data_IF_775132366912
#
_entry.id   IF_775132366912
#
_cell.length_a   1.000
_cell.length_b   1.000
_cell.length_c   1.000
_cell.angle_alpha   90.00
_cell.angle_beta   90.00
_cell.angle_gamma   90.00
#
_symmetry.space_group_name_H-M   'P 1'
#
loop_
_entity.id
_entity.type
_entity.pdbx_description
1 polymer ?
#
# COMPACT_ATOMS: atom_id res chain seq x y z
N UNK A 1 50.86 1.50 -15.73
CA UNK A 1 51.16 1.00 -14.13
C UNK A 1 50.17 0.28 -13.70
N UNK A 2 50.00 -0.68 -12.70
CA UNK A 2 49.59 -1.57 -12.17
C UNK A 2 49.33 -0.54 -10.92
N UNK A 3 47.72 -0.71 -10.16
CA UNK A 3 48.39 -0.15 -8.69
C UNK A 3 47.29 -1.00 -8.08
N UNK A 4 46.97 -1.12 -6.11
CA UNK A 4 46.34 -1.75 -5.34
C UNK A 4 44.85 -1.52 -5.93
N UNK A 5 44.36 -2.33 -5.97
CA UNK A 5 42.53 -2.35 -6.34
C UNK A 5 42.14 -2.59 -4.95
N UNK A 6 41.62 -1.82 -4.43
CA UNK A 6 41.02 -1.49 -3.14
C UNK A 6 39.74 -2.49 -2.58
N UNK A 7 38.96 -3.25 -3.82
CA UNK A 7 37.76 -4.73 -3.92
C UNK A 7 38.89 -5.83 -3.70
N UNK A 8 39.70 -5.63 -4.32
CA UNK A 8 40.42 -7.69 -4.13
C UNK A 8 41.22 -7.48 -3.73
N UNK A 9 42.27 -6.19 -3.27
CA UNK A 9 43.64 -6.20 -2.86
C UNK A 9 44.81 -6.48 -3.35
N UNK A 10 44.42 -6.73 -4.68
CA UNK A 10 45.63 -7.40 -5.29
C UNK A 10 46.46 -6.01 -6.78
N UNK A 11 47.44 -6.09 -7.37
CA UNK A 11 47.71 -5.07 -8.47
C UNK A 11 47.02 -5.22 -9.79
N UNK A 12 46.14 -4.62 -9.93
CA UNK A 12 45.35 -4.50 -11.53
C UNK A 12 45.38 -3.38 -11.73
N UNK A 13 45.11 -3.46 -13.21
CA UNK A 13 45.30 -2.04 -14.21
C UNK A 13 43.94 -0.92 -13.76
N UNK A 14 43.94 0.00 -13.05
CA UNK A 14 43.21 0.80 -12.46
C UNK A 14 41.75 1.27 -13.55
N UNK A 15 40.72 1.43 -13.09
CA UNK A 15 39.72 2.46 -13.78
C UNK A 15 39.60 3.32 -13.75
N UNK A 16 40.17 4.21 -15.06
CA UNK A 16 39.99 5.43 -14.99
C UNK A 16 38.58 6.20 -14.74
N UNK A 17 37.20 5.56 -15.47
CA UNK A 17 35.84 5.87 -14.95
C UNK A 17 35.30 4.85 -14.52
N UNK A 18 34.51 4.94 -13.81
CA UNK A 18 33.68 3.97 -13.14
C UNK A 18 32.31 3.94 -14.25
N UNK A 19 31.45 2.99 -14.77
CA UNK A 19 30.25 3.14 -15.25
C UNK A 19 29.17 4.03 -14.81
N UNK A 20 28.51 4.65 -15.98
CA UNK A 20 27.42 5.08 -15.51
C UNK A 20 26.12 4.75 -16.10
N UNK A 21 24.75 4.89 -15.44
CA UNK A 21 23.55 4.53 -16.76
C UNK A 21 23.47 3.22 -15.55
N UNK A 22 23.22 3.38 -14.33
CA UNK A 22 22.58 2.35 -13.39
C UNK A 22 21.44 1.59 -13.86
N UNK A 23 20.63 2.76 -13.83
CA UNK A 23 19.19 3.45 -13.33
C UNK A 23 18.38 2.80 -14.66
N UNK A 24 18.94 4.09 -16.27
CA UNK A 24 18.40 4.04 -17.20
C UNK A 24 19.38 4.77 -18.18
N UNK A 25 19.22 4.73 -19.84
CA UNK A 25 20.05 4.61 -20.50
C UNK A 25 20.57 6.31 -20.40
N UNK A 26 19.53 7.03 -20.04
CA UNK A 26 19.62 8.73 -19.66
C UNK A 26 20.19 9.34 -18.51
N UNK A 27 20.47 7.90 -17.59
CA UNK A 27 21.14 8.37 -16.27
C UNK A 27 22.84 8.62 -16.48
N UNK A 28 22.89 9.53 -16.25
CA UNK A 28 24.80 9.48 -16.27
C UNK A 28 25.40 9.90 -14.21
N UNK A 29 23.99 9.63 -13.62
CA UNK A 29 24.95 9.49 -11.95
C UNK A 29 25.85 8.33 -12.13
N UNK A 30 26.64 8.18 -11.55
CA UNK A 30 27.95 7.46 -11.29
C UNK A 30 27.85 7.23 -9.43
N UNK A 31 28.26 5.70 -9.11
CA UNK A 31 28.32 5.44 -7.42
C UNK A 31 29.22 5.58 -7.12
N UNK A 32 30.60 5.46 -7.51
CA UNK A 32 32.01 6.21 -7.51
C UNK A 32 32.68 6.84 -8.40
N UNK A 33 32.58 8.35 -7.94
CA UNK A 33 33.26 9.16 -9.14
C UNK A 33 33.70 10.20 -8.28
N UNK A 34 34.77 10.62 -9.24
CA UNK A 34 36.13 11.27 -8.80
C UNK A 34 36.66 12.41 -9.60
N UNK A 35 35.58 13.27 -10.28
CA UNK A 35 35.71 13.98 -11.69
C UNK A 35 35.75 15.42 -10.88
N UNK A 36 35.46 15.61 -9.57
CA UNK A 36 35.78 16.73 -8.89
C UNK A 36 36.70 17.16 -8.38
N UNK A 37 37.66 17.69 -9.32
CA UNK A 37 38.83 18.78 -9.52
C UNK A 37 38.81 20.28 -8.47
N UNK A 38 37.71 20.88 -8.42
CA UNK A 38 37.30 22.23 -8.15
C UNK A 38 36.91 22.32 -6.94
N UNK A 39 35.91 21.07 -6.06
CA UNK A 39 35.42 21.13 -4.39
C UNK A 39 36.12 20.02 -4.03
N UNK A 40 37.13 20.09 -2.64
CA UNK A 40 38.02 19.29 -2.10
C UNK A 40 37.46 18.07 -1.58
N UNK A 41 36.86 16.99 -2.85
CA UNK A 41 36.77 15.74 -2.28
C UNK A 41 37.47 14.67 -1.75
N UNK A 42 39.13 15.40 -2.33
CA UNK A 42 40.25 14.29 -2.11
C UNK A 42 41.73 15.26 -1.69
N UNK A 43 41.57 16.63 -2.82
CA UNK A 43 42.27 17.58 -2.61
C UNK A 43 42.67 18.05 -0.77
N UNK A 44 43.42 17.94 -0.11
CA UNK A 44 43.93 18.50 0.85
C UNK A 44 44.59 17.41 1.89
N UNK A 45 44.01 15.69 1.69
CA UNK A 45 44.46 15.11 1.94
C UNK A 45 45.39 14.22 0.94
N UNK A 46 45.34 14.35 -0.44
CA UNK A 46 45.64 13.57 -1.52
C UNK A 46 46.55 14.44 -2.60
N UNK A 47 46.88 13.49 -3.28
CA UNK A 47 47.40 15.35 -4.58
C UNK A 47 46.52 14.74 -5.79
N UNK A 48 46.55 13.28 -6.08
CA UNK A 48 45.42 12.39 -6.96
C UNK A 48 44.23 11.91 -6.44
N UNK A 49 42.87 11.27 -7.01
CA UNK A 49 41.99 11.00 -6.61
C UNK A 49 42.40 9.59 -6.26
N UNK A 50 43.39 8.99 -7.45
CA UNK A 50 44.05 7.39 -7.52
C UNK A 50 44.55 6.89 -6.00
N UNK A 51 44.96 7.84 -4.99
CA UNK A 51 45.45 7.72 -3.92
C UNK A 51 44.54 8.16 -2.60
N UNK A 52 43.61 8.24 -3.27
CA UNK A 52 42.29 8.24 -1.77
C UNK A 52 41.88 6.60 -2.04
N UNK A 53 41.37 6.05 -3.63
CA UNK A 53 40.91 5.01 -3.37
C UNK A 53 40.63 4.40 -5.04
N UNK A 54 41.73 3.20 -4.95
CA UNK A 54 41.79 2.65 -6.41
C UNK A 54 40.59 1.17 -6.91
N UNK A 55 39.88 1.39 -8.11
CA UNK A 55 39.09 0.26 -7.99
C UNK A 55 39.86 -0.36 -9.71
N UNK A 56 40.17 -1.60 -9.55
CA UNK A 56 40.38 -2.26 -11.03
C UNK A 56 39.56 -1.97 -11.89
N UNK A 57 39.65 -1.91 -13.20
CA UNK A 57 39.04 -1.69 -14.97
C UNK A 57 37.83 -3.02 -14.57
N UNK A 58 38.21 -4.14 -14.78
CA UNK A 58 37.87 -5.38 -14.37
C UNK A 58 36.80 -5.51 -13.74
N UNK A 59 37.17 -5.17 -12.19
CA UNK A 59 36.24 -5.80 -11.36
C UNK A 59 34.76 -4.29 -11.04
N UNK A 60 35.70 -3.06 -11.70
CA UNK A 60 34.24 -2.05 -11.58
C UNK A 60 33.28 -2.48 -12.80
N UNK A 61 34.06 -3.09 -13.93
CA UNK A 61 33.08 -3.05 -14.97
C UNK A 61 31.77 -4.28 -14.55
N UNK A 62 32.68 -5.31 -14.04
CA UNK A 62 31.75 -6.59 -13.46
C UNK A 62 30.69 -6.64 -12.77
N UNK A 63 30.89 -5.23 -11.60
CA UNK A 63 30.16 -4.97 -10.50
C UNK A 63 28.86 -3.92 -10.62
N UNK A 64 29.19 -3.19 -12.36
CA UNK A 64 28.38 -1.97 -12.55
C UNK A 64 27.27 -2.94 -13.68
N UNK A 65 27.90 -3.41 -13.77
CA UNK A 65 26.69 -4.61 -15.21
C UNK A 65 26.35 -5.09 -14.60
N UNK A 66 26.14 -5.85 -13.58
CA UNK A 66 25.93 -6.64 -12.53
C UNK A 66 24.56 -6.31 -11.64
N UNK A 67 25.35 -4.71 -11.32
CA UNK A 67 24.12 -4.02 -10.71
C UNK A 67 23.08 -4.01 -11.61
N UNK A 68 23.28 -3.29 -12.71
CA UNK A 68 22.49 -2.81 -14.00
C UNK A 68 21.15 -3.84 -14.38
N UNK A 69 22.07 -4.60 -14.55
CA UNK A 69 21.35 -6.04 -14.92
C UNK A 69 19.88 -6.26 -14.30
N UNK A 70 20.45 -6.18 -12.54
CA UNK A 70 19.63 -6.60 -11.74
C UNK A 70 18.57 -5.61 -11.40
N UNK A 71 19.34 -3.99 -11.65
CA UNK A 71 18.19 -3.33 -11.53
C UNK A 71 17.25 -3.46 -13.24
N UNK A 72 17.54 -3.51 -14.06
CA UNK A 72 16.32 -3.50 -15.03
C UNK A 72 16.00 -5.28 -14.93
N UNK A 73 16.01 -6.18 -14.42
CA UNK A 73 15.27 -7.27 -14.04
C UNK A 73 13.98 -7.16 -13.43
N UNK A 74 14.37 -6.30 -12.25
CA UNK A 74 13.75 -6.96 -10.66
C UNK A 74 13.57 -5.64 -10.20
N UNK A 75 14.20 -4.97 -10.38
CA UNK A 75 14.10 -3.69 -9.18
C UNK A 75 12.95 -2.70 -9.48
N UNK A 76 11.99 -2.46 -8.26
CA UNK A 76 11.39 -1.31 -8.23
C UNK A 76 12.19 0.10 -8.97
N UNK A 77 11.37 0.65 -10.04
CA UNK A 77 12.01 1.90 -10.60
C UNK A 77 10.85 2.78 -10.69
N UNK A 78 11.27 3.99 -10.04
CA UNK A 78 10.36 4.94 -10.28
C UNK A 78 11.21 6.12 -9.92
N UNK A 79 11.33 7.48 -11.30
CA UNK A 79 12.04 8.36 -11.29
C UNK A 79 13.73 8.05 -10.94
N UNK A 80 14.17 8.76 -10.18
CA UNK A 80 15.44 8.80 -9.90
C UNK A 80 15.33 7.82 -8.34
N UNK A 81 14.94 6.96 -8.13
CA UNK A 81 15.10 5.70 -7.16
C UNK A 81 14.68 4.57 -7.57
N UNK A 82 15.37 3.92 -7.37
CA UNK A 82 15.48 2.66 -7.08
C UNK A 82 15.76 1.81 -6.38
N UNK A 83 15.28 0.60 -6.37
CA UNK A 83 15.05 -0.30 -5.17
C UNK A 83 14.92 -1.58 -5.33
N UNK A 84 15.95 -2.48 -5.10
CA UNK A 84 16.32 -4.21 -5.49
C UNK A 84 16.82 -5.04 -4.06
N UNK A 85 16.31 -6.03 -4.26
CA UNK A 85 16.26 -7.20 -3.24
C UNK A 85 17.17 -8.06 -4.61
N UNK A 86 17.80 -9.07 -4.13
CA UNK A 86 18.19 -10.03 -4.75
C UNK A 86 19.34 -11.27 -3.67
N UNK A 87 19.04 -12.53 -4.00
CA UNK A 87 19.72 -13.77 -3.56
C UNK A 87 21.47 -13.36 -4.17
N UNK A 88 22.33 -14.02 -2.97
CA UNK A 88 23.63 -14.04 -3.81
C UNK A 88 23.86 -15.08 -4.54
N UNK A 89 23.13 -16.14 -4.54
CA UNK A 89 22.63 -17.37 -5.30
C UNK A 89 22.29 -17.41 -6.71
N UNK A 90 21.87 -16.29 -6.77
CA UNK A 90 20.76 -15.88 -7.96
C UNK A 90 19.63 -16.49 -7.97
N UNK A 91 19.09 -16.88 -7.09
CA UNK A 91 17.52 -17.44 -7.13
C UNK A 91 16.09 -16.39 -7.14
N UNK A 92 15.28 -16.63 -7.50
CA UNK A 92 14.14 -15.50 -7.23
C UNK A 92 13.71 -15.24 -5.77
N UNK A 93 13.10 -14.20 -5.37
CA UNK A 93 13.24 -13.66 -4.08
C UNK A 93 11.74 -12.42 -4.62
N UNK A 94 10.78 -12.44 -3.52
CA UNK A 94 9.77 -11.57 -3.76
C UNK A 94 10.62 -9.69 -3.33
N UNK A 95 9.94 -8.53 -4.37
CA UNK A 95 10.83 -7.74 -4.12
C UNK A 95 10.12 -6.92 -3.24
N UNK A 96 10.64 -5.82 -2.26
CA UNK A 96 10.48 -5.60 -1.01
C UNK A 96 9.13 -4.19 -0.80
N UNK A 97 8.65 -4.05 -2.27
CA UNK A 97 8.25 -2.98 -2.56
C UNK A 97 6.88 -2.97 -3.46
N UNK A 98 6.76 -4.47 -3.45
CA UNK A 98 5.25 -4.87 -4.32
C UNK A 98 4.12 -5.32 -3.18
N UNK A 99 3.51 -5.14 -3.85
CA UNK A 99 1.90 -5.77 -3.16
C UNK A 99 1.55 -7.13 -2.95
N UNK A 100 0.74 -8.19 -2.47
CA UNK A 100 0.58 -8.92 -2.90
C UNK A 100 0.35 -10.00 -4.31
N UNK A 101 -0.50 -8.92 -4.88
CA UNK A 101 -0.76 -9.15 -6.27
C UNK A 101 0.64 -9.34 -7.42
N UNK A 102 1.53 -8.21 -7.31
CA UNK A 102 2.49 -8.06 -7.71
C UNK A 102 3.39 -9.51 -7.35
N UNK A 103 3.35 -9.93 -5.83
CA UNK A 103 4.38 -10.75 -5.77
C UNK A 103 3.86 -12.30 -6.45
N UNK A 104 2.72 -12.17 -6.49
CA UNK A 104 2.37 -13.67 -7.47
C UNK A 104 2.34 -13.38 -8.55
N UNK A 105 2.41 -12.26 -9.40
CA UNK A 105 2.37 -12.13 -10.91
C UNK A 105 1.31 -12.33 -11.40
N UNK A 106 0.07 -11.81 -10.39
CA UNK A 106 -1.07 -12.24 -11.21
C UNK A 106 -1.41 -11.16 -12.09
N UNK A 107 -1.15 -9.53 -12.29
CA UNK A 107 -1.16 -8.45 -13.06
C UNK A 107 -0.21 -8.92 -14.46
N UNK A 108 0.68 -9.20 -14.40
CA UNK A 108 1.80 -9.34 -15.46
C UNK A 108 1.70 -10.77 -16.73
N UNK A 109 0.24 -11.61 -16.30
CA UNK A 109 -0.37 -12.48 -16.99
C UNK A 109 -1.46 -12.64 -17.98
N UNK A 110 -1.46 -12.09 -19.22
CA UNK A 110 -2.81 -12.19 -19.61
C UNK A 110 -3.50 -13.90 -19.40
N UNK A 111 -4.73 -13.60 -19.14
CA UNK A 111 -5.46 -15.16 -18.95
C UNK A 111 -5.70 -15.07 -20.07
N UNK A 112 -6.06 -16.53 -20.87
CA UNK A 112 -6.68 -16.56 -21.63
C UNK A 112 -7.77 -17.93 -21.21
N UNK A 113 -9.15 -17.16 -21.24
CA UNK A 113 -10.57 -17.44 -21.10
C UNK A 113 -10.07 -18.42 -19.52
N UNK A 114 -10.60 -17.91 -18.20
CA UNK A 114 -11.69 -18.30 -17.38
C UNK A 114 -12.50 -16.98 -16.71
N UNK A 115 -13.35 -16.49 -16.32
CA UNK A 115 -13.75 -15.24 -15.84
C UNK A 115 -13.52 -15.59 -13.93
N UNK A 116 -12.68 -16.18 -13.71
CA UNK A 116 -12.53 -16.66 -12.25
C UNK A 116 -12.42 -15.03 -11.20
N UNK A 117 -13.83 -15.27 -10.44
CA UNK A 117 -13.81 -14.13 -9.72
C UNK A 117 -12.63 -14.18 -8.56
N UNK A 118 -11.44 -13.54 -7.89
CA UNK A 118 -10.81 -14.00 -7.26
C UNK A 118 -11.40 -13.34 -6.08
N UNK A 119 -11.33 -14.05 -4.75
CA UNK A 119 -11.60 -13.55 -3.70
C UNK A 119 -10.30 -13.04 -2.86
N UNK A 120 -10.30 -11.88 -2.10
CA UNK A 120 -9.18 -11.41 -1.51
C UNK A 120 -8.66 -12.50 -0.78
N UNK A 121 -9.32 -13.56 0.31
CA UNK A 121 -9.24 -14.27 0.93
C UNK A 121 -7.89 -15.90 -0.01
N UNK A 122 -8.79 -15.73 -0.77
CA UNK A 122 -7.91 -16.84 -2.02
C UNK A 122 -6.13 -16.06 -2.53
N UNK A 123 -6.91 -15.05 -2.66
CA UNK A 123 -4.48 -14.58 -2.54
C UNK A 123 -4.29 -14.36 -2.07
N UNK A 124 -4.52 -13.92 -0.64
CA UNK A 124 -3.86 -13.87 0.74
C UNK A 124 -3.64 -15.60 0.97
N UNK A 125 -3.92 -16.28 0.52
CA UNK A 125 -3.48 -18.17 0.63
C UNK A 125 -2.23 -18.65 -0.33
N UNK A 126 -2.98 -17.74 -1.44
CA UNK A 126 -1.84 -18.11 -2.60
C UNK A 126 -0.57 -17.54 -2.25
N UNK A 127 -0.89 -16.12 -1.51
CA UNK A 127 0.55 -15.38 -1.29
C UNK A 127 1.08 -15.94 -0.13
N UNK A 128 0.84 -16.64 0.99
CA UNK A 128 1.62 -17.17 2.15
C UNK A 128 2.00 -18.90 1.34
N UNK A 129 1.61 -19.40 0.66
CA UNK A 129 2.03 -20.94 0.07
C UNK A 129 3.39 -19.96 -1.19
N UNK A 130 3.15 -19.03 -1.70
CA UNK A 130 4.34 -17.91 -2.36
C UNK A 130 5.18 -18.11 -1.77
N UNK A 131 5.49 -17.61 -0.96
CA UNK A 131 6.03 -17.35 0.55
C UNK A 131 7.11 -18.32 0.90
N UNK A 132 5.83 -19.18 1.41
CA UNK A 132 6.73 -20.68 1.83
C UNK A 132 7.58 -21.25 0.82
N UNK A 133 7.13 -21.25 -0.68
CA UNK A 133 7.62 -21.25 -1.95
C UNK A 133 9.54 -21.29 -2.30
N UNK A 134 9.33 -19.62 -1.67
CA UNK A 134 10.47 -19.31 -2.01
C UNK A 134 11.26 -19.87 -1.00
N UNK A 135 10.76 -19.81 0.20
CA UNK A 135 11.23 -20.48 1.49
C UNK A 135 12.31 -22.05 1.01
N UNK A 136 11.32 -22.46 0.45
CA UNK A 136 11.71 -23.93 -0.04
C UNK A 136 13.01 -24.06 -1.03
N UNK A 137 12.79 -22.97 -1.75
CA UNK A 137 14.09 -22.53 -3.15
C UNK A 137 14.82 -22.31 -2.56
N UNK A 138 15.04 -21.46 -1.82
CA UNK A 138 16.21 -20.45 -1.29
C UNK A 138 16.99 -21.31 -0.05
N UNK A 139 16.05 -22.21 0.84
CA UNK A 139 16.66 -22.51 1.90
C UNK A 139 16.56 -21.74 3.15
N UNK A 140 17.73 -21.97 4.47
CA UNK A 140 17.69 -20.61 5.13
C UNK A 140 18.42 -19.81 5.55
N UNK A 141 19.87 -20.19 4.88
CA UNK A 141 21.05 -19.33 5.19
C UNK A 141 21.63 -18.39 3.56
N UNK A 142 20.39 -18.59 2.41
CA UNK A 142 21.45 -18.09 1.24
C UNK A 142 21.29 -16.54 1.66
N UNK A 143 22.56 -15.88 0.95
CA UNK A 143 22.74 -14.63 1.45
C UNK A 143 21.45 -13.45 0.43
N UNK A 144 21.17 -12.89 0.86
CA UNK A 144 20.12 -11.64 0.53
C UNK A 144 20.53 -10.80 0.66
N UNK A 145 20.88 -9.93 -0.47
CA UNK A 145 20.88 -7.86 -0.28
C UNK A 145 19.83 -7.04 -0.74
N UNK A 146 19.66 -6.27 -0.09
CA UNK A 146 18.76 -5.28 -0.11
C UNK A 146 19.47 -3.62 -0.56
N UNK A 147 19.32 -3.34 -1.78
CA UNK A 147 19.96 -2.07 -1.96
C UNK A 147 18.94 -0.84 -2.44
N UNK A 148 18.98 0.68 -1.92
CA UNK A 148 18.13 1.21 -2.41
C UNK A 148 19.12 2.73 -3.15
N UNK A 149 18.88 2.87 -3.90
CA UNK A 149 19.72 3.97 -4.86
C UNK A 149 19.50 5.07 -5.24
N UNK A 150 20.00 6.33 -4.77
CA UNK A 150 19.16 7.53 -5.21
C UNK A 150 20.43 8.79 -6.13
N UNK A 151 19.80 9.46 -6.90
CA UNK A 151 20.30 10.68 -7.24
C UNK A 151 20.11 11.85 -6.56
N UNK A 152 21.00 12.44 -5.83
CA UNK A 152 20.40 13.57 -5.02
C UNK A 152 21.12 14.90 -5.82
N UNK A 153 21.99 14.71 -6.89
CA UNK A 153 22.20 15.69 -7.59
C UNK A 153 23.08 15.06 -8.89
N UNK A 154 23.12 15.89 -9.95
CA UNK A 154 23.30 15.41 -11.30
C UNK A 154 24.67 15.06 -11.14
N UNK A 155 24.73 13.29 -11.67
CA UNK A 155 26.38 12.88 -11.95
C UNK A 155 26.50 12.54 -11.00
N UNK A 156 26.20 12.48 -9.57
CA UNK A 156 26.26 11.66 -8.41
C UNK A 156 25.17 10.64 -7.48
N UNK A 157 25.36 9.09 -7.50
CA UNK A 157 24.46 8.02 -7.31
C UNK A 157 25.15 8.24 -5.57
N UNK A 158 23.65 8.25 -4.46
CA UNK A 158 23.66 7.48 -3.52
C UNK A 158 23.69 6.48 -3.26
N UNK A 159 23.90 5.26 -2.30
CA UNK A 159 23.45 4.47 -1.76
C UNK A 159 22.56 4.64 -0.63
N UNK A 160 21.20 4.87 -0.46
CA UNK A 160 20.53 5.32 0.67
C UNK A 160 20.38 4.28 1.91
N UNK A 161 20.21 2.60 1.10
CA UNK A 161 20.06 1.97 1.84
C UNK A 161 20.66 0.58 1.55
N UNK A 162 21.08 0.10 2.62
CA UNK A 162 21.92 -1.12 2.22
C UNK A 162 21.76 -2.19 3.35
N UNK A 163 20.77 -3.39 2.82
CA UNK A 163 21.28 -4.39 3.98
C UNK A 163 21.60 -5.93 3.47
N UNK A 164 22.38 -6.58 4.37
CA UNK A 164 22.62 -7.95 3.96
C UNK A 164 21.70 -8.96 4.61
N UNK A 165 21.11 -10.10 4.61
CA UNK A 165 20.18 -11.09 5.25
C UNK A 165 20.25 -12.02 4.72
N UNK A 166 20.02 -13.42 5.75
CA UNK A 166 19.84 -14.45 5.47
C UNK A 166 18.56 -14.51 4.63
N UNK A 167 18.53 -15.33 3.50
CA UNK A 167 17.00 -15.66 3.13
C UNK A 167 15.78 -15.97 3.77
N UNK A 168 15.75 -16.58 5.28
CA UNK A 168 15.41 -17.05 6.14
C UNK A 168 14.37 -15.54 6.92
N UNK A 169 15.83 -14.51 7.32
CA UNK A 169 15.26 -13.58 7.28
C UNK A 169 14.36 -12.62 7.10
N UNK A 170 15.31 -12.33 5.74
CA UNK A 170 14.26 -12.05 4.55
C UNK A 170 12.68 -12.13 4.46
N UNK A 171 12.79 -13.34 4.06
CA UNK A 171 11.27 -13.71 4.01
C UNK A 171 10.56 -13.33 5.09
N UNK A 172 11.06 -13.78 6.17
CA UNK A 172 10.38 -13.56 7.52
C UNK A 172 9.80 -12.11 7.43
N UNK A 173 11.06 -11.11 7.17
CA UNK A 173 10.44 -9.59 6.79
C UNK A 173 9.36 -9.07 6.21
N UNK A 174 9.13 -9.79 5.30
CA UNK A 174 8.20 -9.84 4.13
C UNK A 174 7.65 -10.68 4.98
N UNK A 175 7.09 -11.36 5.38
CA UNK A 175 5.93 -11.81 5.69
C UNK A 175 4.94 -11.16 6.52
N UNK A 176 6.33 -10.86 7.76
CA UNK A 176 5.73 -10.43 8.89
C UNK A 176 5.03 -8.29 8.14
N UNK A 177 5.34 -8.39 7.11
CA UNK A 177 5.10 -6.66 6.96
C UNK A 177 3.40 -6.77 6.26
N UNK A 178 3.53 -7.84 5.16
CA UNK A 178 2.32 -8.05 4.89
C UNK A 178 1.57 -8.95 6.09
N UNK A 179 1.35 -9.09 6.49
CA UNK A 179 0.65 -9.68 7.63
C UNK A 179 0.18 -8.73 8.72
N UNK A 180 1.05 -7.81 9.59
CA UNK A 180 0.87 -6.70 10.51
C UNK A 180 0.24 -5.88 9.48
N UNK A 181 0.58 -5.19 8.17
CA UNK A 181 0.00 -3.99 7.50
C UNK A 181 -1.25 -4.25 6.90
N UNK A 182 -1.83 -5.63 6.78
CA UNK A 182 -3.40 -6.15 6.20
C UNK A 182 -4.54 -5.34 6.19
N UNK A 183 -4.92 -5.34 5.19
CA UNK A 183 -6.63 -4.79 5.02
C UNK A 183 -6.76 -5.56 3.83
N UNK A 184 -8.28 -5.55 3.57
CA UNK A 184 -8.79 -5.72 2.31
C UNK A 184 -8.94 -5.21 1.22
N UNK A 185 -8.03 -4.81 0.07
CA UNK A 185 -7.75 -3.91 -1.23
C UNK A 185 -8.64 -4.18 -2.49
N UNK A 186 -9.11 -3.64 -2.75
CA UNK A 186 -9.97 -3.58 -4.02
C UNK A 186 -9.88 -2.85 -5.24
N UNK A 187 -8.58 -1.75 -5.35
CA UNK A 187 -7.89 -0.95 -6.46
C UNK A 187 -7.04 -1.87 -7.23
N UNK A 188 -6.57 -3.02 -7.58
CA UNK A 188 -5.80 -4.01 -8.58
C UNK A 188 -7.24 -4.57 -9.16
N UNK A 189 -6.32 -4.42 -10.44
CA UNK A 189 -6.87 -5.53 -11.84
C UNK A 189 -6.29 -5.73 -12.39
N UNK A 190 -6.45 -6.93 -12.98
CA UNK A 190 -6.19 -7.69 -14.32
C UNK A 190 -6.73 -7.35 -15.57
N UNK A 191 -5.77 -7.98 -16.59
CA UNK A 191 -6.66 -7.49 -17.95
C UNK A 191 -6.63 -9.22 -18.03
N UNK A 192 -8.11 -9.34 -18.41
CA UNK A 192 -8.46 -10.61 -19.45
C UNK A 192 -8.60 -10.89 -20.93
N UNK A 193 -8.01 -11.63 -21.58
CA UNK A 193 -8.18 -11.96 -22.85
C UNK A 193 -9.50 -12.40 -23.60
N UNK A 194 -10.44 -12.11 -23.54
CA UNK A 194 -11.74 -13.07 -24.04
C UNK A 194 -12.33 -12.42 -25.56
N UNK A 195 -11.58 -13.87 -26.80
CA UNK A 195 -12.27 -13.67 -27.77
C UNK A 195 -12.23 -12.07 -28.43
N UNK A 196 -11.14 -11.60 -28.64
CA UNK A 196 -10.93 -10.04 -29.33
C UNK A 196 -10.48 -8.77 -28.46
N UNK A 197 -11.36 -8.34 -26.91
CA UNK A 197 -11.36 -7.31 -26.66
C UNK A 197 -10.73 -7.63 -25.19
N UNK A 198 -10.28 -6.78 -24.86
CA UNK A 198 -9.02 -7.09 -23.36
C UNK A 198 -10.26 -6.20 -22.67
N UNK A 199 -10.52 -7.25 -21.32
CA UNK A 199 -11.47 -6.44 -20.09
C UNK A 199 -10.62 -7.14 -18.68
N UNK A 200 -10.67 -5.64 -18.22
CA UNK A 200 -10.18 -5.15 -17.35
C UNK A 200 -11.19 -6.20 -15.64
N UNK A 201 -11.12 -6.88 -14.81
CA UNK A 201 -11.69 -7.57 -13.83
C UNK A 201 -11.29 -7.09 -12.50
N UNK A 202 -11.66 -7.31 -12.08
CA UNK A 202 -10.95 -6.69 -10.09
C UNK A 202 -10.48 -8.02 -9.50
N UNK A 203 -9.47 -7.77 -9.02
CA UNK A 203 -8.32 -8.55 -8.15
C UNK A 203 -8.54 -7.76 -6.75
N UNK A 204 -9.48 -8.05 -5.97
CA UNK A 204 -9.45 -7.93 -4.65
C UNK A 204 -8.50 -8.88 -3.45
N UNK A 205 -7.62 -8.20 -3.00
CA UNK A 205 -6.52 -8.93 -2.15
C UNK A 205 -6.28 -8.29 -0.82
N UNK A 206 -5.99 -9.49 0.05
CA UNK A 206 -5.24 -8.89 1.51
C UNK A 206 -4.13 -9.72 1.92
N UNK A 207 -3.58 -7.83 2.44
CA UNK A 207 -2.18 -7.90 2.53
C UNK A 207 -1.81 -6.14 2.40
N UNK A 208 -0.53 -6.27 2.59
CA UNK A 208 -0.03 -4.60 2.73
C UNK A 208 -0.06 -3.99 1.13
N UNK A 209 -0.39 -2.78 1.48
CA UNK A 209 -0.33 -1.77 0.04
C UNK A 209 0.86 -1.91 -0.31
N UNK A 210 1.26 -1.51 -1.31
CA UNK A 210 2.68 -1.32 -1.92
C UNK A 210 2.97 -0.06 -1.56
N UNK A 211 4.11 0.66 -1.09
CA UNK A 211 4.98 2.11 -0.59
C UNK A 211 4.44 3.14 -1.58
N UNK A 212 4.47 2.96 -2.91
CA UNK A 212 4.02 4.04 -3.68
C UNK A 212 2.46 3.86 -3.15
N UNK A 213 1.32 3.16 -3.14
CA UNK A 213 0.45 3.49 -3.07
C UNK A 213 0.13 3.88 -1.95
N UNK A 214 0.52 3.96 -1.06
CA UNK A 214 0.91 4.42 0.65
C UNK A 214 1.18 6.64 0.26
N UNK A 215 2.37 6.42 -0.55
CA UNK A 215 2.57 7.68 -0.91
C UNK A 215 1.18 8.38 -1.99
N UNK A 216 0.65 8.04 -2.63
CA UNK A 216 -0.10 8.26 -3.22
C UNK A 216 -1.51 8.73 -2.48
N UNK A 217 -1.60 7.88 -1.30
CA UNK A 217 -3.14 7.53 -0.13
C UNK A 217 -2.41 8.71 0.67
N UNK A 218 -1.29 9.55 1.02
CA UNK A 218 -1.07 10.39 1.42
C UNK A 218 -0.98 11.97 1.30
N UNK A 219 -0.55 11.55 -0.42
CA UNK A 219 0.00 12.97 -0.86
C UNK A 219 -0.19 13.54 -2.59
N UNK A 220 -1.51 12.21 -2.87
CA UNK A 220 -1.67 12.97 -4.08
C UNK A 220 -2.91 13.82 -4.67
N UNK A 221 -2.27 14.21 -5.18
CA UNK A 221 -4.08 15.35 -5.85
C UNK A 221 -4.25 14.65 -7.07
N UNK A 222 -5.48 15.23 -7.13
CA UNK A 222 -6.55 14.67 -8.54
C UNK A 222 -6.14 15.75 -8.90
N UNK A 223 -5.72 15.31 -10.60
CA UNK A 223 -5.66 16.15 -11.86
C UNK A 223 -6.10 15.54 -12.69
N UNK A 224 -7.22 16.11 -13.29
CA UNK A 224 -7.90 15.29 -14.37
C UNK A 224 -8.63 13.87 -14.32
N UNK A 225 -8.86 14.04 -12.85
CA UNK A 225 -9.32 12.20 -12.51
C UNK A 225 -8.24 10.93 -12.20
N UNK A 226 -7.31 11.56 -12.04
CA UNK A 226 -5.97 10.97 -11.81
C UNK A 226 -5.49 11.21 -10.53
N UNK A 227 -4.88 10.07 -9.52
CA UNK A 227 -3.86 10.73 -8.68
C UNK A 227 -2.63 10.85 -8.93
N UNK A 228 -2.21 12.02 -8.98
CA UNK A 228 -0.86 12.54 -8.98
C UNK A 228 -0.23 12.58 -7.58
N UNK A 229 1.35 12.08 -7.81
CA UNK A 229 2.16 12.74 -6.02
C UNK A 229 2.94 12.79 -6.78
N UNK A 230 3.38 13.94 -6.28
CA UNK A 230 4.86 14.58 -6.39
C UNK A 230 6.25 13.39 -6.55
N UNK A 231 6.93 13.42 -7.52
CA UNK A 231 7.95 12.09 -7.36
C UNK A 231 9.03 12.57 -5.74
N UNK A 232 9.41 14.15 -5.64
CA UNK A 232 10.12 13.94 -4.79
C UNK A 232 9.52 13.41 -2.88
N UNK A 233 8.04 13.39 -3.19
CA UNK A 233 6.90 13.20 -1.49
C UNK A 233 7.15 11.65 -2.39
N UNK A 234 6.81 11.21 -3.28
CA UNK A 234 6.93 9.24 -3.43
C UNK A 234 8.28 8.83 -3.18
N UNK A 235 9.48 9.04 -3.35
CA UNK A 235 10.74 8.80 -3.16
C UNK A 235 11.00 8.84 -1.66
N UNK A 236 10.99 10.09 -1.37
CA UNK A 236 10.90 10.50 0.12
C UNK A 236 9.90 8.86 1.37
N UNK A 237 8.68 8.72 0.78
CA UNK A 237 8.05 7.97 1.68
C UNK A 237 8.40 6.70 1.36
N UNK A 238 9.04 6.14 0.21
CA UNK A 238 9.73 5.16 -0.12
C UNK A 238 10.68 4.52 1.16
N UNK A 239 11.20 5.36 0.68
CA UNK A 239 12.85 5.82 1.33
C UNK A 239 12.31 5.10 2.87
N UNK A 240 11.34 6.14 3.15
CA UNK A 240 11.20 5.94 5.02
C UNK A 240 10.35 4.69 5.20
N UNK A 241 9.74 3.69 4.44
CA UNK A 241 9.34 2.87 4.79
C UNK A 241 10.08 1.67 4.19
N UNK A 242 10.94 1.96 3.46
CA UNK A 242 11.75 0.34 3.20
C UNK A 242 12.44 -0.32 4.53
N UNK A 243 13.18 0.32 5.55
CA UNK A 243 13.40 0.44 6.84
C UNK A 243 12.32 -0.14 8.12
N UNK A 244 10.85 0.34 7.60
CA UNK A 244 9.58 -0.40 8.04
C UNK A 244 9.42 -1.90 7.88
N UNK A 245 9.60 -2.20 6.34
CA UNK A 245 9.46 -3.41 5.88
C UNK A 245 10.25 -4.31 6.24
N UNK A 246 12.00 -3.88 6.02
CA UNK A 246 13.19 -4.80 6.21
C UNK A 246 13.30 -4.85 7.34
N UNK A 247 13.44 -3.61 8.51
CA UNK A 247 14.60 -3.68 9.83
C UNK A 247 13.37 -3.73 10.78
N UNK A 248 12.01 -3.79 10.28
CA UNK A 248 11.04 -3.34 11.61
C UNK A 248 10.48 -2.63 11.85
N UNK A 249 11.23 -1.37 11.85
CA UNK A 249 11.27 0.01 12.38
C UNK A 249 9.70 0.49 12.19
N UNK A 250 9.01 1.08 13.46
CA UNK A 250 7.77 0.98 13.65
C UNK A 250 7.52 2.62 12.56
N UNK A 251 6.23 2.29 12.26
CA UNK A 251 5.68 3.37 11.13
C UNK A 251 5.56 4.29 11.25
N UNK A 252 5.84 5.40 10.29
CA UNK A 252 6.27 7.03 11.23
C UNK A 252 4.79 8.00 10.73
N UNK A 253 4.41 7.82 12.12
CA UNK A 253 3.19 8.42 12.29
C UNK A 253 2.14 9.56 11.12
N UNK A 254 3.35 10.47 11.28
CA UNK A 254 2.76 11.73 10.16
C UNK A 254 2.51 11.10 8.75
N UNK A 255 3.00 9.83 7.87
CA UNK A 255 2.19 9.41 7.01
C UNK A 255 1.10 8.90 7.14
N UNK A 256 0.87 7.97 8.39
CA UNK A 256 -0.64 7.60 9.31
C UNK A 256 -1.40 8.75 9.27
N UNK A 257 -1.19 9.65 9.77
CA UNK A 257 -1.94 10.56 10.10
C UNK A 257 -1.91 11.70 8.70
N UNK A 258 -0.84 11.84 7.78
CA UNK A 258 -1.31 12.33 6.57
C UNK A 258 -2.39 11.58 5.82
N UNK A 259 -2.67 10.49 5.79
CA UNK A 259 -3.49 9.37 4.80
C UNK A 259 -4.85 9.56 5.44
N UNK A 260 -4.95 9.70 7.01
CA UNK A 260 -6.10 9.61 7.87
C UNK A 260 -6.74 11.07 7.42
N UNK A 261 -6.03 11.92 7.67
CA UNK A 261 -6.70 13.31 7.54
C UNK A 261 -6.91 13.76 5.71
N UNK A 262 -5.94 12.92 5.02
CA UNK A 262 -6.91 13.35 3.70
C UNK A 262 -7.82 12.21 2.97
N UNK A 263 -7.78 10.89 3.63
CA UNK A 263 -9.36 10.09 3.75
C UNK A 263 -10.43 10.64 4.03
N UNK A 264 -10.24 11.24 5.40
CA UNK A 264 -11.66 12.34 5.92
C UNK A 264 -12.19 12.97 4.85
N UNK A 265 -11.55 14.09 3.83
CA UNK A 265 -12.11 14.90 3.02
C UNK A 265 -12.62 13.58 1.79
N UNK A 266 -13.57 12.91 1.89
CA UNK A 266 -14.41 12.27 1.21
C UNK A 266 -14.94 12.83 -0.38
N UNK A 267 -15.41 14.09 -0.20
CA UNK A 267 -16.09 14.85 -1.08
C UNK A 267 -14.23 15.01 -2.46
N UNK A 268 -13.25 15.44 -1.60
CA UNK A 268 -12.09 15.38 -2.53
C UNK A 268 -11.83 14.14 -3.81
N UNK A 269 -12.07 12.83 -3.68
CA UNK A 269 -11.74 11.67 -4.08
C UNK A 269 -13.16 11.13 -5.34
N UNK A 270 -12.80 10.77 -6.49
CA UNK A 270 -13.49 9.66 -6.78
C UNK A 270 -13.78 8.77 -6.48
N UNK A 271 -15.04 7.84 -6.44
CA UNK A 271 -15.47 6.61 -5.58
C UNK A 271 -14.19 5.78 -5.54
N UNK A 272 -13.78 5.38 -6.85
CA UNK A 272 -12.62 4.13 -6.51
C UNK A 272 -11.12 4.52 -5.50
N UNK A 273 -10.99 5.92 -5.83
CA UNK A 273 -9.40 6.55 -5.55
C UNK A 273 -10.37 6.35 -3.29
N UNK A 274 -11.28 7.11 -3.54
CA UNK A 274 -11.80 6.91 -1.43
C UNK A 274 -11.23 5.38 -1.27
N UNK A 275 -12.37 3.95 -2.05
CA UNK A 275 -12.25 3.39 -1.72
C UNK A 275 -10.90 2.75 -1.52
N UNK A 276 -9.69 2.95 -2.31
CA UNK A 276 -8.22 2.25 -2.46
C UNK A 276 -7.72 2.91 -1.07
N UNK A 277 -7.46 4.76 -0.70
CA UNK A 277 -7.10 5.34 -0.18
C UNK A 277 -7.55 5.01 1.27
N UNK A 278 -9.66 4.58 2.01
CA UNK A 278 -9.72 4.39 2.76
C UNK A 278 -8.78 3.00 3.50
N UNK A 279 -9.13 1.74 2.30
CA UNK A 279 -8.39 0.44 2.59
C UNK A 279 -6.59 0.81 2.80
N UNK A 280 -6.30 1.82 2.51
CA UNK A 280 -4.16 2.03 3.17
C UNK A 280 -4.66 2.82 4.03
N UNK A 281 -5.73 3.66 4.26
CA UNK A 281 -5.64 4.05 5.85
C UNK A 281 -5.73 2.87 7.16
N UNK A 282 -6.74 2.25 6.16
CA UNK A 282 -7.33 1.33 7.59
C UNK A 282 -6.27 0.28 8.31
N UNK A 283 -5.13 -0.35 6.81
CA UNK A 283 -4.39 -1.03 6.67
C UNK A 283 -3.25 -0.24 7.50
N UNK A 284 -2.80 1.17 7.47
CA UNK A 284 -1.55 1.38 8.19
C UNK A 284 -1.89 2.22 9.91
N UNK A 285 -3.13 2.62 9.75
CA UNK A 285 -3.49 2.88 11.02
C UNK A 285 -3.41 1.91 12.05
N UNK A 286 -3.97 0.35 11.56
CA UNK A 286 -3.98 -0.97 12.32
C UNK A 286 -2.34 -1.18 12.68
N UNK A 287 -1.77 -0.98 11.55
CA UNK A 287 -0.16 -1.68 11.61
C UNK A 287 0.58 -0.70 13.35
N UNK A 288 0.58 1.19 12.76
CA UNK A 288 0.61 1.80 13.83
C UNK A 288 0.05 1.46 15.19
N UNK A 289 -0.99 0.90 15.20
CA UNK A 289 -1.61 0.83 16.74
C UNK A 289 -0.92 -0.79 17.45
N UNK A 290 -1.04 -1.86 16.41
CA UNK A 290 -0.24 -2.79 16.44
C UNK A 290 1.05 -2.79 16.65
N UNK A 291 1.63 -2.17 16.47
CA UNK A 291 3.21 -1.38 16.97
C UNK A 291 3.53 -0.74 18.06
N UNK A 292 2.74 0.91 18.40
CA UNK A 292 2.33 1.40 19.45
C UNK A 292 1.69 0.92 20.73
N UNK A 293 0.63 0.31 20.36
CA UNK A 293 -0.35 -0.02 21.56
C UNK A 293 -0.79 -1.69 21.92
N UNK A 294 -0.11 -2.50 20.99
CA UNK A 294 -0.14 -4.29 20.73
C UNK A 294 -1.91 -4.39 20.86
N UNK A 295 -2.33 -2.97 20.03
CA UNK A 295 -3.96 -3.28 19.97
C UNK A 295 -4.03 -4.12 18.74
N UNK A 296 -4.67 -5.07 18.78
CA UNK A 296 -4.80 -5.47 18.12
C UNK A 296 -6.40 -5.15 17.13
N UNK A 297 -6.48 -5.09 15.59
CA UNK A 297 -7.76 -4.95 15.17
C UNK A 297 -8.22 -6.00 14.10
N UNK A 298 -9.36 -6.53 13.57
CA UNK A 298 -9.67 -7.85 12.74
C UNK A 298 -10.00 -6.52 11.45
N UNK A 299 -10.02 -6.86 10.35
CA UNK A 299 -10.52 -6.95 9.30
C UNK A 299 -12.14 -6.86 9.35
N UNK A 300 -12.99 -7.90 9.99
CA UNK A 300 -14.54 -7.94 10.32
C UNK A 300 -14.57 -7.29 11.20
N UNK A 301 -16.48 -6.41 11.36
CA UNK A 301 -16.62 -5.69 12.05
C UNK A 301 -16.64 -6.65 13.60
N UNK A 302 -16.19 -5.68 14.76
CA UNK A 302 -16.36 -6.12 15.61
C UNK A 302 -17.42 -5.29 16.51
N UNK A 303 -18.63 -6.15 16.99
CA UNK A 303 -19.83 -5.80 17.69
C UNK A 303 -19.85 -5.14 19.21
N UNK A 304 -18.79 -6.01 19.40
CA UNK A 304 -18.71 -5.45 20.74
C UNK A 304 -17.55 -4.55 21.42
N UNK A 305 -16.74 -3.77 20.07
CA UNK A 305 -15.72 -2.54 20.58
C UNK A 305 -16.79 -1.48 21.18
N UNK A 306 -16.47 -0.98 21.97
CA UNK A 306 -17.14 0.19 22.88
C UNK A 306 -16.35 1.77 22.56
N UNK A 307 -14.78 1.36 21.88
CA UNK A 307 -14.36 3.25 21.41
C UNK A 307 -14.95 3.82 20.80
N UNK A 308 -15.26 4.77 21.02
CA UNK A 308 -16.10 6.15 20.79
C UNK A 308 -15.93 6.40 19.42
N UNK A 309 -14.21 6.16 18.63
CA UNK A 309 -14.21 6.55 17.64
C UNK A 309 -14.66 5.33 16.74
N UNK A 310 -14.40 4.04 16.81
CA UNK A 310 -15.24 3.30 16.25
C UNK A 310 -16.40 3.11 16.16
N UNK A 311 -17.30 3.41 17.12
CA UNK A 311 -18.82 3.26 17.16
C UNK A 311 -19.08 4.92 16.09
N UNK A 312 -18.56 5.64 16.30
CA UNK A 312 -18.85 7.02 15.06
C UNK A 312 -18.32 6.59 13.64
N UNK A 313 -17.43 5.88 13.95
CA UNK A 313 -16.87 4.88 12.11
C UNK A 313 -18.49 4.49 11.79
N UNK A 314 -18.84 3.53 12.83
CA UNK A 314 -20.14 2.25 12.35
C UNK A 314 -21.21 3.67 12.14
N UNK A 315 -21.65 4.55 13.03
CA UNK A 315 -22.75 5.36 12.77
C UNK A 315 -22.46 6.10 11.34
N UNK A 316 -21.15 6.53 11.10
CA UNK A 316 -21.25 6.78 9.45
C UNK A 316 -21.62 6.00 9.02
N UNK A 317 -21.11 4.85 8.39
CA UNK A 317 -21.03 3.87 7.52
C UNK A 317 -22.71 3.18 7.36
N UNK A 318 -23.45 3.06 8.37
CA UNK A 318 -24.65 2.78 8.77
C UNK A 318 -25.36 3.97 8.29
N UNK A 319 -25.45 5.38 8.29
CA UNK A 319 -26.21 6.49 7.36
C UNK A 319 -26.04 6.87 6.07
N UNK A 320 -24.39 6.67 5.76
CA UNK A 320 -23.84 6.58 4.40
C UNK A 320 -24.86 5.06 3.02
N UNK A 321 -24.82 4.36 4.08
CA UNK A 321 -25.72 3.11 3.43
C UNK A 321 -26.77 3.03 3.18
N UNK A 322 -27.71 3.90 4.40
CA UNK A 322 -28.69 3.91 3.94
C UNK A 322 -29.58 4.51 3.30
N UNK A 323 -28.80 6.31 3.12
CA UNK A 323 -28.89 7.07 2.23
C UNK A 323 -28.78 6.89 1.18
N UNK A 324 -27.29 6.34 0.50
CA UNK A 324 -26.80 5.32 -0.77
C UNK A 324 -28.34 4.38 -1.42
N UNK A 325 -28.51 3.95 -0.39
CA UNK A 325 -30.12 2.80 -0.74
C UNK A 325 -31.02 3.48 -1.33
N UNK A 326 -31.18 4.43 -0.29
CA UNK A 326 -32.41 5.11 -0.86
C UNK A 326 -32.32 5.85 -2.27
N UNK A 327 -30.85 6.56 -2.34
CA UNK A 327 -30.73 7.47 -4.07
C UNK A 327 -30.81 6.70 -5.00
N UNK A 328 -30.46 4.96 -4.88
CA UNK A 328 -29.92 4.37 -5.79
C UNK A 328 -31.82 3.62 -6.28
N UNK A 329 -32.45 3.56 -5.31
CA UNK A 329 -33.64 3.26 -5.46
C UNK A 329 -34.52 4.06 -5.92
N UNK A 330 -34.31 5.37 -6.23
CA UNK A 330 -34.42 6.57 -6.74
C UNK A 330 -33.76 6.85 -8.21
N UNK A 331 -32.97 6.45 -8.00
CA UNK A 331 -31.85 6.55 -9.39
C UNK A 331 -31.35 8.06 -9.38
N UNK A 332 -31.23 8.36 -8.27
CA UNK A 332 -30.32 9.47 -8.18
C UNK A 332 -28.74 9.23 -8.15
N UNK A 333 -28.15 10.23 -8.73
CA UNK A 333 -27.05 10.31 -8.97
C UNK A 333 -26.58 10.83 -7.98
N UNK A 334 -26.34 11.74 -6.72
CA UNK A 334 -25.42 12.38 -6.29
C UNK A 334 -25.08 11.65 -4.58
N UNK A 335 -24.15 12.35 -4.11
CA UNK A 335 -23.60 12.26 -2.89
C UNK A 335 -24.60 12.26 -1.83
N UNK A 336 -23.85 11.24 -0.70
CA UNK A 336 -25.14 11.14 0.63
C UNK A 336 -24.69 12.40 1.31
N UNK A 337 -25.03 12.81 2.51
CA UNK A 337 -25.06 13.59 3.26
C UNK A 337 -23.87 13.00 4.20
N UNK A 338 -23.86 12.27 4.47
CA UNK A 338 -22.55 11.12 5.28
C UNK A 338 -21.06 11.66 4.62
N UNK A 339 -21.54 11.39 3.24
CA UNK A 339 -19.94 11.41 2.61
C UNK A 339 -19.66 12.75 2.53
N UNK A 340 -20.46 14.00 1.85
CA UNK A 340 -20.45 15.15 1.60
C UNK A 340 -19.76 15.68 3.44
N UNK A 341 -20.27 15.24 4.59
CA UNK A 341 -19.74 15.87 6.19
C UNK A 341 -18.98 15.24 6.46
N UNK A 342 -18.47 14.48 5.68
CA UNK A 342 -17.15 13.20 6.67
C UNK A 342 -16.43 13.56 6.93
N UNK A 343 -15.71 15.22 6.34
CA UNK A 343 -14.83 15.66 7.14
C UNK A 343 -14.93 16.62 8.26
N UNK A 344 -16.50 17.20 8.01
CA UNK A 344 -16.69 18.03 9.53
C UNK A 344 -16.81 16.95 10.46
N UNK A 345 -17.52 15.81 10.54
CA UNK A 345 -18.16 14.72 11.07
C UNK A 345 -16.32 14.34 11.54
N UNK A 346 -15.47 13.98 11.20
CA UNK A 346 -13.75 13.79 11.64
C UNK A 346 -13.65 14.55 12.77
N UNK A 347 -13.93 16.29 12.17
CA UNK A 347 -13.32 16.77 13.74
C UNK A 347 -14.62 17.52 14.31
N UNK A 348 -15.76 17.47 14.04
CA UNK A 348 -16.64 17.43 15.13
C UNK A 348 -18.07 16.36 14.87
N UNK A 349 -17.81 15.22 15.72
CA UNK A 349 -18.36 13.80 15.94
C UNK A 349 -19.93 14.09 16.26
N UNK A 350 -19.96 14.69 17.59
CA UNK A 350 -21.06 14.70 18.18
C UNK A 350 -22.02 15.72 16.82
N UNK A 351 -21.77 17.13 17.15
CA UNK A 351 -22.54 17.96 16.23
C UNK A 351 -23.09 17.69 15.17
N UNK A 352 -22.40 17.02 14.16
CA UNK A 352 -22.32 16.90 12.99
C UNK A 352 -23.10 15.09 12.58
N UNK A 353 -22.76 14.27 13.58
CA UNK A 353 -24.10 13.33 14.00
C UNK A 353 -25.29 13.59 13.68
N UNK A 354 -25.49 14.51 14.83
CA UNK A 354 -27.02 15.22 14.98
C UNK A 354 -27.73 15.84 13.27
N UNK A 355 -26.70 16.68 12.51
CA UNK A 355 -27.06 16.94 11.20
C UNK A 355 -27.23 16.12 10.04
N UNK A 356 -26.20 14.81 10.22
CA UNK A 356 -26.58 13.79 9.37
C UNK A 356 -27.83 12.98 9.94
N UNK A 357 -28.03 12.79 11.34
CA UNK A 357 -29.29 11.97 11.68
C UNK A 357 -30.61 12.67 11.11
N UNK A 358 -30.90 13.74 11.29
CA UNK A 358 -32.27 14.12 10.84
C UNK A 358 -32.35 14.19 9.49
N UNK A 359 -31.21 14.44 8.28
CA UNK A 359 -31.50 14.43 7.18
C UNK A 359 -31.73 12.71 6.92
N UNK A 360 -31.45 11.89 7.56
CA UNK A 360 -31.85 10.04 7.39
C UNK A 360 -33.39 10.46 7.06
N UNK A 361 -33.83 11.56 7.73
CA UNK A 361 -35.81 11.44 7.80
C UNK A 361 -36.55 11.26 6.59
N UNK A 362 -36.32 11.69 5.18
CA UNK A 362 -36.71 11.46 4.02
C UNK A 362 -35.93 10.06 3.73
N UNK A 363 -35.23 9.70 3.38
CA UNK A 363 -34.80 8.73 3.08
C UNK A 363 -35.20 7.55 4.02
N UNK A 364 -35.66 7.52 5.21
CA UNK A 364 -36.23 6.48 5.78
C UNK A 364 -37.74 6.04 5.55
N UNK A 365 -38.70 7.51 5.34
CA UNK A 365 -39.77 7.50 4.64
C UNK A 365 -39.97 6.52 3.47
N UNK A 366 -38.85 7.43 2.33
CA UNK A 366 -39.07 6.59 1.13
C UNK A 366 -38.55 5.01 1.00
N UNK A 367 -37.84 4.47 2.04
CA UNK A 367 -37.59 3.46 2.41
C UNK A 367 -38.55 2.27 2.93
N UNK A 368 -39.50 3.20 3.64
CA UNK A 368 -40.61 2.70 4.75
C UNK A 368 -40.08 1.29 5.26
N UNK A 369 -40.59 0.58 5.53
CA UNK A 369 -40.47 -0.86 6.16
C UNK A 369 -39.13 -1.36 5.89
N UNK A 370 -38.61 -0.95 4.94
CA UNK A 370 -37.17 -1.69 4.54
C UNK A 370 -36.28 -1.60 5.12
N UNK A 371 -36.29 0.15 5.72
CA UNK A 371 -35.50 0.73 6.51
C UNK A 371 -35.05 0.55 8.02
N UNK A 372 -36.49 -0.08 8.79
CA UNK A 372 -36.39 -0.61 9.99
C UNK A 372 -35.35 -1.30 10.36
N UNK A 373 -34.19 -2.37 9.77
CA UNK A 373 -32.93 -3.29 10.11
C UNK A 373 -31.89 -2.46 10.21
N UNK A 374 -31.82 -1.26 9.36
CA UNK A 374 -30.71 0.09 9.38
C UNK A 374 -31.05 0.71 10.56
N UNK A 375 -32.10 1.38 11.21
CA UNK A 375 -32.80 1.79 11.97
C UNK A 375 -32.72 1.31 13.66
N UNK A 376 -32.39 -0.23 13.23
CA UNK A 376 -32.53 -0.73 14.45
C UNK A 376 -30.95 -0.63 14.82
N UNK A 377 -30.07 -1.22 13.77
CA UNK A 377 -28.64 -0.99 13.68
C UNK A 377 -28.05 0.39 14.40
N UNK A 378 -28.41 1.47 13.58
CA UNK A 378 -28.34 2.61 14.51
C UNK A 378 -28.84 2.73 15.76
N UNK A 379 -29.47 2.56 16.31
CA UNK A 379 -29.83 2.64 18.03
C UNK A 379 -28.78 1.48 19.01
N UNK A 380 -28.68 0.48 17.83
CA UNK A 380 -27.99 -0.74 18.46
C UNK A 380 -26.64 -0.12 18.92
N UNK A 381 -25.63 0.67 17.66
CA UNK A 381 -24.38 0.85 17.69
C UNK A 381 -24.68 2.74 18.81
N UNK A 382 -25.80 3.44 18.67
CA UNK A 382 -25.82 4.25 20.01
C UNK A 382 -26.10 3.69 21.34
N UNK A 383 -26.65 2.37 21.70
CA UNK A 383 -26.91 2.06 22.80
C UNK A 383 -25.39 1.55 23.21
N UNK A 384 -24.19 1.33 22.28
CA UNK A 384 -22.95 0.89 22.62
C UNK A 384 -22.24 2.04 23.72
N UNK A 385 -22.46 3.62 23.23
CA UNK A 385 -21.66 4.28 23.65
C UNK A 385 -22.16 4.63 25.29
N UNK A 386 -21.20 5.08 25.86
CA UNK A 386 -20.95 5.98 27.13
C UNK A 386 -21.46 7.51 26.77
N UNK A 387 -22.33 7.76 27.98
CA UNK A 387 -22.75 9.40 27.57
C UNK A 387 -21.53 10.42 27.40
N UNK A 388 -20.79 10.02 28.19
CA UNK A 388 -19.57 11.08 28.44
C UNK A 388 -19.03 11.00 26.66
N UNK A 389 -18.90 10.17 25.85
CA UNK A 389 -18.28 9.89 24.85
C UNK A 389 -18.71 10.14 23.64
N UNK A 390 -20.21 10.18 24.04
CA UNK A 390 -21.14 10.25 22.89
C UNK A 390 -21.13 11.92 22.85
N UNK A 391 -21.40 12.52 23.90
CA UNK A 391 -21.53 14.16 23.78
C UNK A 391 -19.71 14.45 23.40
N UNK A 392 -18.76 14.09 23.80
CA UNK A 392 -17.78 14.27 23.42
C UNK A 392 -17.29 14.79 21.79
N UNK A 393 -17.42 15.94 21.45
CA UNK A 393 -16.92 16.61 20.03
C UNK A 393 -15.76 17.04 19.21
N UNK A 394 -15.11 16.25 20.81
CA UNK A 394 -13.38 15.97 19.87
C UNK A 394 -13.32 15.83 18.78
N UNK A 395 -12.24 16.11 17.76
CA UNK A 395 -11.43 15.33 16.77
C UNK A 395 -11.50 13.65 17.17
N UNK A 396 -11.75 12.87 15.69
CA UNK A 396 -11.87 11.83 15.77
C UNK A 396 -10.36 11.23 15.11
N UNK A 397 -9.83 9.79 15.98
CA UNK A 397 -8.66 9.12 15.13
C UNK A 397 -8.61 8.49 14.21
N UNK A 398 -7.70 7.65 14.20
CA UNK A 398 -8.25 7.14 12.63
C UNK A 398 -8.70 5.66 12.82
N UNK A 399 -9.02 5.23 14.04
CA UNK A 399 -9.87 4.70 14.35
C UNK A 399 -11.43 4.26 13.66
N UNK A 400 -11.60 5.69 13.50
CA UNK A 400 -13.26 5.90 12.83
C UNK A 400 -13.81 4.97 11.13
N UNK A 401 -12.06 5.43 11.17
CA UNK A 401 -11.99 5.25 9.34
C UNK A 401 -12.27 3.35 9.41
N UNK A 402 -11.78 2.63 10.70
CA UNK A 402 -11.20 1.02 10.86
C UNK A 402 -12.49 0.78 10.94
N UNK A 403 -13.64 1.48 11.78
CA UNK A 403 -14.92 1.39 12.28
C UNK A 403 -16.12 1.85 10.97
N UNK A 404 -15.88 2.29 10.16
CA UNK A 404 -16.53 2.97 8.87
C UNK A 404 -16.19 1.71 7.96
N UNK A 405 -14.79 1.32 7.80
CA UNK A 405 -14.47 0.22 7.12
C UNK A 405 -15.34 -0.86 7.09
N UNK A 406 -15.21 -1.45 8.08
CA UNK A 406 -15.93 -2.80 9.02
C UNK A 406 -17.04 -3.08 8.99
N UNK A 407 -18.16 -1.78 8.90
CA UNK A 407 -19.38 -1.94 8.78
C UNK A 407 -19.69 -2.10 7.58
N UNK A 408 -19.13 -1.10 6.59
CA UNK A 408 -19.26 -1.37 5.35
C UNK A 408 -19.04 -2.11 4.32
N UNK A 409 -18.30 -3.17 4.76
CA UNK A 409 -17.63 -4.67 4.39
C UNK A 409 -19.22 -5.83 4.75
N UNK A 410 -19.30 -5.36 6.38
CA UNK A 410 -20.38 -5.95 6.89
C UNK A 410 -21.75 -6.24 5.99
N UNK A 411 -22.07 -5.07 5.69
CA UNK A 411 -23.53 -4.52 4.85
C UNK A 411 -23.12 -5.25 3.92
N UNK A 412 -22.01 -5.14 3.27
CA UNK A 412 -21.84 -5.68 1.43
C UNK A 412 -22.01 -7.06 1.76
N UNK A 413 -21.14 -7.41 2.80
CA UNK A 413 -21.68 -9.03 2.47
C UNK A 413 -23.22 -9.81 3.16
N UNK A 414 -23.94 -8.99 3.76
CA UNK A 414 -25.02 -9.19 3.81
C UNK A 414 -25.85 -9.13 2.34
N UNK A 415 -25.79 -7.80 1.91
CA UNK A 415 -26.51 -7.62 0.69
C UNK A 415 -25.86 -8.76 -0.21
N UNK A 416 -24.90 -9.15 -0.29
CA UNK A 416 -24.16 -10.30 -1.39
C UNK A 416 -25.23 -11.71 -1.00
N UNK A 417 -25.03 -12.24 0.08
CA UNK A 417 -25.96 -13.41 0.90
C UNK A 417 -27.41 -13.28 0.54
N UNK A 418 -28.02 -12.23 0.58
CA UNK A 418 -29.01 -12.20 0.32
C UNK A 418 -29.73 -12.55 -1.23
N UNK A 419 -28.68 -11.83 -2.04
CA UNK A 419 -29.30 -11.83 -3.76
C UNK A 419 -28.70 -13.28 -4.07
N UNK A 420 -27.54 -14.31 -3.45
CA UNK A 420 -27.41 -15.57 -3.90
C UNK A 420 -28.31 -16.39 -3.35
N UNK A 421 -29.50 -16.16 -1.84
CA UNK A 421 -30.59 -16.75 -1.64
C UNK A 421 -31.86 -16.33 -2.27
N UNK A 422 -32.20 -15.47 -2.69
CA UNK A 422 -33.41 -14.95 -3.87
C UNK A 422 -32.85 -15.75 -5.15
N UNK A 423 -31.81 -15.81 -5.75
CA UNK A 423 -31.31 -16.68 -7.04
C UNK A 423 -31.47 -18.07 -7.07
N UNK A 424 -30.76 -18.28 -5.76
CA UNK A 424 -30.80 -20.19 -5.62
C UNK A 424 -32.63 -20.27 -5.35
N UNK A 425 -33.57 -19.49 -4.63
CA UNK A 425 -35.01 -19.64 -4.88
C UNK A 425 -35.57 -19.87 -6.45
N UNK A 426 -35.61 -19.11 -7.18
CA UNK A 426 -35.51 -19.04 -8.56
C UNK A 426 -35.40 -20.13 -9.65
N UNK A 427 -34.17 -20.98 -8.93
CA UNK A 427 -34.08 -22.16 -9.77
C UNK A 427 -34.43 -23.46 -9.79
N UNK A 428 -35.69 -23.67 -8.68
CA UNK A 428 -36.34 -24.53 -8.90
C UNK A 428 -37.48 -25.14 -9.66
N UNK A 429 -37.78 -24.80 -11.01
CA UNK A 429 -39.19 -25.00 -11.40
C UNK A 429 -39.67 -26.53 -11.19
N UNK A 430 -40.08 -27.07 -10.34
CA UNK A 430 -40.99 -28.00 -9.99
C UNK A 430 -41.02 -29.01 -11.66
N UNK A 431 -40.43 -30.14 -11.42
CA UNK A 431 -40.67 -31.38 -11.76
C UNK A 431 -41.60 -31.83 -11.21
N UNK A 432 -43.06 -32.04 -11.90
CA UNK A 432 -44.20 -33.29 -11.96
C UNK A 432 -43.22 -34.17 -12.77
#
# INVERSE_FOLDING_TARGET
MKSLCYVTGEEEFMAGQHPAKLRNDADKAKIISSNDQSNFTFRGRFLTADEAAGVGFVVTQKAHLALRWLISRQAYQKDDQAVVAWATGGKDLPQPLSDAVDILGLADLPRDGVDTAYTAEEIGKRFRNRLAGYGSDLGETAGVVVLALDSATPGRMSITYYRELTSSEYLKRIGTWHQSCTWIHRYRSMEIRSSGKPRWVPLPFIGAPAPSDIAEAAYATNKNGKLQVDDKLRKRTVERLLPCIIDGRPLPWDIVESVVRRVSNRVAFEPWQFEKSLSIACALFKKFMDDKKQETYSMTLDPTRRTRDYLYGRLLALADNLEEWALNKAKEDRQTTAARLMTRFAEHPYSTWRTIELALSPYKARLGGKSKKHQRMIDEVKNLFDEVDFTNDKRLTGEFLLGYSCQREFLRNSAERLKESEEGSQGNPTGN
#
